data_IF_870797769656
#
_entry.id   IF_870797769656
#
_cell.length_a   1.000
_cell.length_b   1.000
_cell.length_c   1.000
_cell.angle_alpha   90.00
_cell.angle_beta   90.00
_cell.angle_gamma   90.00
#
_symmetry.space_group_name_H-M   'P 1'
#
loop_
_entity.id
_entity.type
_entity.pdbx_description
1 polymer ?
#
# COMPACT_ATOMS: atom_id res chain seq x y z
N UNK A 1 -6.02 -37.01 -15.67
CA UNK A 1 -6.87 -36.35 -13.93
C UNK A 1 -5.38 -35.48 -13.39
N UNK A 2 -5.56 -34.12 -13.15
CA UNK A 2 -4.23 -33.27 -13.27
C UNK A 2 -4.05 -33.19 -11.78
N UNK A 3 -2.93 -33.96 -10.84
CA UNK A 3 -2.95 -33.57 -9.51
C UNK A 3 -3.45 -31.92 -9.32
N UNK A 4 -4.20 -32.15 -7.99
CA UNK A 4 -4.64 -30.87 -7.48
C UNK A 4 -3.69 -30.22 -6.92
N UNK A 5 -3.65 -28.97 -6.55
CA UNK A 5 -2.41 -27.70 -6.33
C UNK A 5 -2.30 -28.08 -5.10
N UNK A 6 -3.59 -28.63 -4.40
CA UNK A 6 -2.58 -28.73 -2.86
C UNK A 6 -1.76 -29.89 -2.49
N UNK A 7 -1.76 -31.09 -3.85
CA UNK A 7 -0.70 -32.05 -3.79
C UNK A 7 0.93 -31.63 -4.28
N UNK A 8 1.07 -30.44 -5.04
CA UNK A 8 1.73 -30.15 -5.24
C UNK A 8 2.93 -29.08 -4.44
N UNK A 9 1.92 -28.55 -3.84
CA UNK A 9 1.93 -27.77 -2.18
C UNK A 9 2.79 -28.83 -1.18
N UNK A 10 1.97 -29.76 -0.97
CA UNK A 10 2.66 -30.88 -0.01
C UNK A 10 3.79 -31.82 -0.64
N UNK A 11 4.06 -31.71 -1.84
CA UNK A 11 5.45 -32.56 -2.05
C UNK A 11 6.64 -31.30 -2.24
N UNK A 12 6.09 -30.02 -2.41
CA UNK A 12 7.29 -29.49 -2.23
C UNK A 12 7.83 -28.44 -0.85
N UNK A 13 6.89 -28.50 0.59
CA UNK A 13 7.17 -28.15 1.69
C UNK A 13 7.45 -29.65 2.58
N UNK A 14 7.48 -30.80 2.71
CA UNK A 14 7.29 -31.90 3.02
C UNK A 14 6.71 -31.64 4.65
N UNK A 15 5.70 -30.89 4.42
CA UNK A 15 4.97 -30.98 5.91
C UNK A 15 3.80 -30.85 5.53
N UNK A 16 2.55 -32.04 6.12
CA UNK A 16 1.13 -31.72 6.40
C UNK A 16 0.95 -30.71 6.38
N UNK A 17 0.64 -29.66 5.44
CA UNK A 17 0.01 -28.22 5.57
C UNK A 17 -1.41 -28.35 5.44
N UNK A 18 -2.11 -29.23 6.88
CA UNK A 18 -3.71 -28.91 6.93
C UNK A 18 -4.24 -27.25 6.84
N UNK A 19 -5.55 -27.12 5.90
CA UNK A 19 -5.96 -25.78 5.91
C UNK A 19 -5.71 -25.14 7.19
N UNK A 20 -6.29 -25.62 8.41
CA UNK A 20 -5.78 -25.18 9.67
C UNK A 20 -4.52 -24.49 10.08
N UNK A 21 -3.07 -25.03 9.47
CA UNK A 21 -2.26 -24.82 10.07
C UNK A 21 -2.09 -23.08 9.37
N UNK A 22 -1.89 -23.51 8.00
CA UNK A 22 -1.99 -22.11 7.40
C UNK A 22 -2.53 -20.71 7.59
N UNK A 23 -4.02 -21.29 8.26
CA UNK A 23 -4.43 -20.00 8.88
C UNK A 23 -3.83 -19.35 9.90
N UNK A 24 -3.56 -20.44 10.57
CA UNK A 24 -3.17 -20.08 12.04
C UNK A 24 -1.53 -19.66 12.18
N UNK A 25 -0.87 -19.77 10.97
CA UNK A 25 0.56 -19.48 11.10
C UNK A 25 0.44 -18.12 10.33
N UNK A 26 -0.35 -17.79 9.19
CA UNK A 26 -1.69 -16.42 8.94
C UNK A 26 -1.75 -15.27 9.94
N UNK A 27 -2.49 -15.70 10.83
CA UNK A 27 -3.21 -15.07 11.93
C UNK A 27 -2.10 -14.74 12.90
N UNK A 28 -1.13 -15.66 13.17
CA UNK A 28 0.15 -15.24 13.90
C UNK A 28 0.91 -14.27 13.60
N UNK A 29 1.43 -14.43 12.19
CA UNK A 29 2.04 -13.06 11.16
C UNK A 29 1.07 -12.03 11.37
N UNK A 30 0.18 -11.75 11.38
CA UNK A 30 -1.02 -10.51 11.47
C UNK A 30 -0.66 -10.19 12.67
N UNK A 31 -0.60 -10.79 13.68
CA UNK A 31 -1.04 -10.39 15.31
C UNK A 31 0.41 -9.80 15.84
N UNK A 32 1.64 -10.16 14.91
CA UNK A 32 3.10 -10.08 15.23
C UNK A 32 3.03 -8.65 14.18
N UNK A 33 2.22 -8.30 13.36
CA UNK A 33 2.74 -7.05 12.27
C UNK A 33 1.73 -5.95 13.49
N UNK A 34 0.65 -5.85 13.93
CA UNK A 34 -0.08 -5.40 14.56
C UNK A 34 0.12 -5.15 15.89
N UNK A 35 1.55 -6.03 16.42
CA UNK A 35 2.12 -5.30 17.79
C UNK A 35 3.22 -4.47 17.34
N UNK A 36 4.16 -4.89 16.64
CA UNK A 36 5.24 -4.20 16.45
C UNK A 36 4.48 -2.97 15.79
N UNK A 37 3.48 -2.46 15.24
CA UNK A 37 3.17 -1.42 14.66
C UNK A 37 2.63 -0.05 16.05
N UNK A 38 1.82 -0.89 17.36
CA UNK A 38 1.42 -0.41 18.25
C UNK A 38 2.43 0.02 19.07
N UNK A 39 2.84 -1.17 19.55
CA UNK A 39 4.65 -1.23 19.72
C UNK A 39 5.25 0.21 19.50
N UNK A 40 5.30 0.06 17.91
CA UNK A 40 5.72 1.27 17.68
C UNK A 40 5.29 2.65 18.10
N UNK A 41 3.63 2.71 17.95
CA UNK A 41 3.35 3.85 18.07
C UNK A 41 2.88 4.11 19.50
N UNK A 42 3.27 3.63 20.56
CA UNK A 42 3.44 3.82 22.13
C UNK A 42 4.77 4.13 22.21
N UNK A 43 5.55 3.76 21.64
CA UNK A 43 6.69 4.50 21.97
C UNK A 43 6.76 5.84 20.92
N UNK A 44 6.68 5.96 20.29
CA UNK A 44 6.61 7.23 19.43
C UNK A 44 5.26 8.46 20.19
N UNK A 45 4.37 7.77 20.41
CA UNK A 45 3.37 8.73 21.48
C UNK A 45 3.99 9.42 23.07
N UNK A 46 5.24 8.45 23.58
CA UNK A 46 5.85 9.27 24.85
C UNK A 46 5.87 10.41 24.80
N UNK A 47 6.04 11.84 25.23
CA UNK A 47 6.13 12.89 25.12
C UNK A 47 7.69 13.12 25.07
N UNK A 48 8.89 12.71 25.58
CA UNK A 48 10.03 12.12 25.42
C UNK A 48 10.98 12.44 24.50
N UNK A 49 9.95 11.47 23.34
CA UNK A 49 9.89 11.25 21.69
C UNK A 49 9.02 12.41 20.95
N UNK A 50 8.38 12.34 21.03
CA UNK A 50 6.96 13.11 20.36
C UNK A 50 7.92 14.63 20.26
N UNK A 51 8.20 15.52 21.35
CA UNK A 51 8.67 16.67 21.27
C UNK A 51 10.59 16.46 20.62
N UNK A 52 10.93 16.02 20.70
CA UNK A 52 12.32 15.58 19.70
C UNK A 52 11.83 15.37 17.99
N UNK A 53 12.60 16.45 17.78
CA UNK A 53 12.85 16.30 15.99
C UNK A 53 14.20 14.96 15.65
N UNK A 54 13.46 13.61 15.19
CA UNK A 54 13.89 12.66 15.22
C UNK A 54 13.97 12.56 13.36
N UNK A 55 15.30 13.53 13.17
CA UNK A 55 15.25 13.28 11.76
C UNK A 55 16.01 11.70 11.34
N UNK A 56 16.49 11.71 12.20
CA UNK A 56 17.59 9.75 12.35
C UNK A 56 15.98 8.80 11.41
N UNK A 57 15.31 9.31 12.47
CA UNK A 57 13.77 8.11 12.30
C UNK A 57 13.36 7.79 10.35
N UNK A 58 13.41 9.06 9.83
CA UNK A 58 13.14 9.42 8.28
C UNK A 58 14.31 8.83 7.36
N UNK A 59 15.67 8.75 7.53
CA UNK A 59 16.62 8.39 7.17
C UNK A 59 16.35 6.52 7.96
N UNK A 60 16.19 6.15 8.78
CA UNK A 60 16.34 4.82 9.15
C UNK A 60 15.18 4.20 8.54
N UNK A 61 13.93 4.41 8.46
CA UNK A 61 12.92 4.35 7.73
C UNK A 61 13.66 3.95 6.26
N UNK A 62 13.54 4.78 5.18
CA UNK A 62 14.55 5.27 3.81
C UNK A 62 15.48 3.60 4.23
N UNK A 63 16.58 4.15 4.54
CA UNK A 63 17.22 2.78 4.76
C UNK A 63 16.78 1.71 4.78
N UNK A 64 16.20 1.37 5.59
CA UNK A 64 15.02 -0.26 5.77
C UNK A 64 14.73 -0.57 4.36
N UNK A 65 13.91 0.84 3.69
CA UNK A 65 12.99 0.53 2.85
C UNK A 65 13.77 -0.01 1.90
N UNK A 66 15.10 0.67 1.54
CA UNK A 66 15.68 0.49 0.90
C UNK A 66 16.68 -0.77 0.07
N UNK A 67 16.85 -1.43 1.22
CA UNK A 67 17.70 -3.09 2.33
C UNK A 67 16.34 -3.86 1.99
N UNK A 68 15.16 -3.49 2.15
CA UNK A 68 14.14 -4.15 1.78
C UNK A 68 13.82 -4.41 0.48
N UNK A 69 13.83 -3.26 -0.47
CA UNK A 69 13.05 -3.41 -1.63
C UNK A 69 14.85 -4.01 -2.95
N UNK A 70 15.89 -3.72 -2.09
CA UNK A 70 16.85 -4.38 -3.15
C UNK A 70 16.82 -5.93 -2.79
N UNK A 71 16.89 -6.11 -1.31
CA UNK A 71 16.56 -7.38 -1.52
C UNK A 71 15.35 -8.51 -2.23
N UNK A 72 14.22 -7.71 -2.29
CA UNK A 72 13.26 -8.36 -3.16
C UNK A 72 13.15 -8.23 -4.65
N UNK A 73 14.56 -7.39 -4.95
CA UNK A 73 14.48 -7.37 -6.57
C UNK A 73 15.47 -8.34 -6.85
N UNK A 74 16.72 -8.34 -5.95
CA UNK A 74 17.22 -9.57 -5.92
C UNK A 74 16.93 -10.84 -6.14
N UNK A 75 15.98 -11.18 -4.88
CA UNK A 75 14.77 -11.81 -4.82
C UNK A 75 13.89 -12.72 -6.47
N UNK A 76 13.42 -11.62 -7.07
CA UNK A 76 12.46 -11.36 -8.02
C UNK A 76 13.63 -11.91 -9.50
N UNK A 77 14.69 -11.14 -9.55
CA UNK A 77 15.70 -11.38 -10.53
C UNK A 77 16.06 -12.81 -10.37
N UNK A 78 16.37 -13.51 -9.42
CA UNK A 78 16.88 -14.69 -9.31
C UNK A 78 15.72 -15.41 -9.60
N UNK A 79 14.79 -15.19 -10.22
CA UNK A 79 13.10 -16.32 -10.26
C UNK A 79 13.44 -16.17 -11.90
N UNK A 80 13.15 -17.60 -12.75
CA UNK A 80 13.13 -17.83 -13.46
C UNK A 80 11.52 -17.33 -14.34
N UNK A 81 10.84 -17.75 -13.26
CA UNK A 81 9.72 -17.47 -13.55
C UNK A 81 8.81 -16.07 -13.69
N UNK A 82 9.46 -15.23 -12.62
CA UNK A 82 8.98 -14.22 -12.65
C UNK A 82 9.93 -13.19 -14.31
N UNK A 83 11.46 -13.36 -14.37
CA UNK A 83 11.90 -12.83 -16.10
C UNK A 83 11.61 -13.33 -16.80
N UNK A 84 11.20 -14.25 -17.20
CA UNK A 84 10.06 -14.92 -18.31
C UNK A 84 8.47 -14.49 -18.50
N UNK A 85 7.94 -14.33 -17.26
CA UNK A 85 6.72 -13.54 -17.39
C UNK A 85 6.71 -12.00 -17.25
N UNK A 86 7.51 -11.32 -17.37
CA UNK A 86 7.63 -10.02 -17.13
C UNK A 86 6.87 -9.22 -18.12
N UNK A 87 6.97 -9.22 -18.89
CA UNK A 87 5.46 -8.71 -19.68
C UNK A 87 4.54 -8.72 -19.37
N UNK A 88 4.21 -9.83 -19.12
CA UNK A 88 2.36 -10.05 -18.59
C UNK A 88 2.41 -9.72 -17.05
N UNK A 89 3.59 -9.53 -16.56
CA UNK A 89 3.25 -9.33 -14.78
C UNK A 89 3.23 -7.74 -15.56
N UNK A 90 4.23 -6.90 -15.94
CA UNK A 90 3.59 -5.80 -16.01
C UNK A 90 2.00 -5.28 -16.68
N UNK A 91 1.49 -5.98 -17.52
CA UNK A 91 0.49 -5.45 -17.87
C UNK A 91 -0.83 -5.49 -16.84
N UNK A 92 -0.56 -6.67 -16.27
CA UNK A 92 -1.54 -7.59 -15.36
C UNK A 92 -1.35 -6.06 -14.33
N UNK A 93 -0.49 -5.77 -13.77
CA UNK A 93 -0.36 -5.20 -12.82
C UNK A 93 -0.53 -3.32 -13.48
N UNK A 94 -0.29 -3.11 -14.56
CA UNK A 94 -1.15 -1.65 -15.26
C UNK A 94 -2.59 -1.69 -15.03
N UNK A 95 -3.54 -3.23 -15.41
CA UNK A 95 -4.83 -3.12 -15.48
C UNK A 95 -4.91 -3.28 -14.43
N UNK A 96 -4.64 -4.01 -13.47
CA UNK A 96 -5.49 -3.81 -12.01
C UNK A 96 -5.26 -2.42 -11.42
N UNK A 97 -4.06 -2.06 -11.60
CA UNK A 97 -3.82 -0.26 -10.83
C UNK A 97 -5.41 0.47 -11.37
N UNK A 98 -5.37 0.73 -12.82
CA UNK A 98 -6.08 1.32 -13.26
C UNK A 98 -7.78 1.05 -12.99
N UNK A 99 -7.97 -0.55 -13.15
CA UNK A 99 -9.22 -0.74 -12.20
C UNK A 99 -9.42 -0.28 -11.07
N UNK A 100 -8.13 -0.54 -10.01
CA UNK A 100 -8.39 -0.58 -8.56
C UNK A 100 -8.46 1.35 -8.18
N UNK A 101 -7.90 1.74 -9.44
CA UNK A 101 -7.97 3.39 -8.98
C UNK A 101 -9.77 3.76 -9.13
N UNK A 102 -10.02 3.61 -10.38
CA UNK A 102 -11.22 3.65 -10.72
C UNK A 102 -12.17 3.52 -9.62
N UNK A 103 -12.07 1.73 -9.64
CA UNK A 103 -13.05 1.93 -8.48
C UNK A 103 -13.14 2.47 -7.02
N UNK A 104 -11.98 2.85 -6.76
CA UNK A 104 -11.43 3.75 -5.35
C UNK A 104 -12.37 5.20 -5.63
N UNK A 105 -12.05 5.64 -6.68
CA UNK A 105 -12.53 6.86 -6.92
C UNK A 105 -14.16 6.76 -7.20
N UNK A 106 -14.52 5.86 -8.17
CA UNK A 106 -16.02 6.04 -8.07
C UNK A 106 -16.51 5.30 -6.49
N UNK A 107 -15.87 4.68 -5.49
CA UNK A 107 -16.98 4.26 -4.50
C UNK A 107 -17.05 6.13 -3.80
N UNK A 108 -15.57 6.06 -3.60
CA UNK A 108 -15.55 7.72 -2.67
C UNK A 108 -16.48 8.39 -3.08
N UNK A 109 -16.41 8.70 -4.68
CA UNK A 109 -17.82 9.41 -5.15
C UNK A 109 -19.03 9.33 -4.81
N UNK A 110 -19.76 8.31 -4.82
CA UNK A 110 -20.83 7.95 -4.28
C UNK A 110 -21.00 8.08 -2.64
N UNK A 111 -19.85 7.53 -1.71
CA UNK A 111 -19.78 8.05 -0.64
C UNK A 111 -20.04 9.61 -0.66
N UNK A 112 -19.70 10.14 -1.06
CA UNK A 112 -19.25 11.92 -0.70
C UNK A 112 -20.34 12.51 -1.32
N UNK A 113 -21.29 12.17 -2.28
CA UNK A 113 -22.54 12.62 -2.86
C UNK A 113 -24.31 12.34 -2.23
N UNK A 114 -23.87 10.46 -1.72
CA UNK A 114 -25.03 10.32 -1.00
C UNK A 114 -24.48 10.48 0.46
N UNK A 115 -23.75 9.74 1.42
CA UNK A 115 -23.86 9.85 2.52
C UNK A 115 -23.36 11.05 3.41
N UNK A 116 -22.15 11.34 2.88
CA UNK A 116 -21.30 12.38 3.71
C UNK A 116 -21.94 13.87 3.12
N UNK A 117 -22.53 13.93 1.56
CA UNK A 117 -23.41 15.01 1.31
C UNK A 117 -22.78 16.17 1.38
N UNK A 118 -21.73 16.06 0.46
CA UNK A 118 -20.31 17.08 0.31
C UNK A 118 -20.59 17.37 -0.68
N UNK A 119 -19.94 18.89 -1.13
CA UNK A 119 -20.04 19.55 -1.97
C UNK A 119 -18.30 19.01 -3.09
N UNK A 120 -18.50 19.39 -4.11
CA UNK A 120 -17.15 19.31 -5.25
C UNK A 120 -15.04 19.66 -4.04
N UNK A 121 -15.79 20.42 -3.52
CA UNK A 121 -14.38 21.19 -2.54
C UNK A 121 -14.35 20.21 -0.97
N UNK A 122 -15.54 19.32 -0.80
CA UNK A 122 -15.50 18.41 0.38
C UNK A 122 -16.38 19.32 1.30
N UNK A 123 -16.96 20.22 1.49
CA UNK A 123 -17.34 20.89 2.33
C UNK A 123 -19.21 20.91 2.29
N UNK A 124 -19.93 20.78 3.68
CA UNK A 124 -21.23 20.88 3.74
C UNK A 124 -21.60 21.36 2.48
N UNK A 125 -22.69 21.26 1.80
CA UNK A 125 -23.75 21.37 1.11
C UNK A 125 -24.21 23.17 1.36
N UNK A 126 -24.43 24.47 0.78
CA UNK A 126 -24.90 25.21 1.81
C UNK A 126 -23.91 26.18 2.68
N UNK A 127 -22.38 25.87 2.62
CA UNK A 127 -21.11 26.89 3.06
C UNK A 127 -20.98 27.56 2.06
N UNK A 128 -21.07 28.58 1.77
CA UNK A 128 -20.38 29.48 0.96
C UNK A 128 -19.23 29.57 1.42
N UNK A 129 -17.77 28.83 0.79
CA UNK A 129 -16.06 29.00 1.05
C UNK A 129 -15.87 29.89 0.04
N UNK A 130 -15.03 31.27 0.46
CA UNK A 130 -14.14 31.70 0.49
C UNK A 130 -13.13 30.60 -0.68
N UNK A 131 -13.36 30.80 -1.93
CA UNK A 131 -12.12 30.06 -2.88
C UNK A 131 -11.00 30.42 -2.25
N UNK A 132 -10.00 30.34 -1.39
CA UNK A 132 -8.58 30.63 -1.06
C UNK A 132 -7.95 30.06 -2.36
N UNK A 133 -6.94 30.52 -2.75
CA UNK A 133 -6.08 30.90 -4.03
C UNK A 133 -5.41 29.52 -4.22
N UNK A 134 -5.79 28.96 -5.06
CA UNK A 134 -5.18 27.60 -5.23
C UNK A 134 -3.25 27.96 -5.09
N UNK A 135 -2.88 27.98 -4.50
CA UNK A 135 -1.38 28.15 -4.08
C UNK A 135 -0.68 27.15 -5.12
N UNK A 136 -0.23 27.68 -6.56
CA UNK A 136 0.54 26.39 -7.00
C UNK A 136 1.97 26.23 -6.92
N UNK A 137 2.25 25.40 -5.30
CA UNK A 137 3.54 24.92 -4.30
C UNK A 137 3.10 24.16 -4.29
N UNK A 138 3.21 22.70 -4.97
CA UNK A 138 3.42 21.40 -4.67
C UNK A 138 4.31 20.65 -5.53
N UNK A 139 5.08 20.77 -6.06
CA UNK A 139 6.62 20.24 -6.44
C UNK A 139 6.63 18.82 -5.56
N UNK A 140 5.60 17.47 -5.92
CA UNK A 140 6.24 16.62 -5.17
C UNK A 140 7.41 16.26 -5.46
N UNK A 141 8.20 16.15 -4.61
CA UNK A 141 9.66 15.08 -4.90
C UNK A 141 9.35 14.24 -5.16
N UNK A 142 9.85 13.80 -6.19
CA UNK A 142 9.38 12.50 -7.24
C UNK A 142 10.83 12.00 -7.22
N UNK A 143 11.85 12.54 -6.29
CA UNK A 143 13.32 12.15 -5.77
C UNK A 143 13.06 10.23 -5.30
N UNK A 144 12.34 10.47 -4.44
CA UNK A 144 12.29 9.02 -3.46
C UNK A 144 12.09 8.04 -4.22
N UNK A 145 10.68 8.17 -5.61
CA UNK A 145 9.92 7.29 -6.31
C UNK A 145 11.04 6.53 -7.18
N UNK A 146 12.19 7.66 -7.98
CA UNK A 146 13.07 7.23 -8.82
C UNK A 146 14.15 6.05 -8.06
N UNK A 147 14.71 6.60 -6.79
CA UNK A 147 15.68 5.90 -6.28
C UNK A 147 15.16 4.56 -6.02
N UNK A 148 13.29 4.56 -5.85
CA UNK A 148 12.83 3.34 -5.40
C UNK A 148 12.66 1.90 -6.61
N UNK A 149 12.45 2.42 -7.81
CA UNK A 149 12.49 2.07 -9.10
C UNK A 149 13.76 1.46 -9.63
N UNK A 150 14.79 2.69 -9.20
CA UNK A 150 16.35 2.23 -9.42
C UNK A 150 16.54 1.10 -8.43
N UNK A 151 16.39 1.43 -7.38
CA UNK A 151 16.95 0.30 -6.11
C UNK A 151 16.48 -1.11 -6.71
N UNK A 152 14.74 -1.22 -6.84
CA UNK A 152 14.68 -3.02 -7.38
C UNK A 152 15.20 -2.87 -9.14
N UNK A 153 15.13 -2.25 -9.83
CA UNK A 153 15.56 -2.73 -10.75
C UNK A 153 17.14 -2.75 -10.63
N UNK A 154 17.93 -2.30 -10.21
CA UNK A 154 19.61 -2.44 -9.87
C UNK A 154 19.54 -3.93 -9.14
N UNK A 155 18.88 -4.41 -8.08
CA UNK A 155 18.25 -5.51 -7.35
C UNK A 155 17.84 -7.00 -8.44
N UNK A 156 16.81 -6.83 -9.48
CA UNK A 156 16.74 -7.98 -10.22
C UNK A 156 17.45 -7.82 -11.24
N UNK A 157 18.70 -6.95 -11.64
CA UNK A 157 19.60 -7.34 -12.68
C UNK A 157 21.06 -8.02 -11.44
N UNK A 158 20.87 -7.12 -10.58
CA UNK A 158 21.83 -8.06 -9.74
C UNK A 158 21.71 -9.64 -9.16
N UNK A 159 20.33 -9.74 -8.98
CA UNK A 159 19.71 -11.21 -8.76
C UNK A 159 19.90 -12.24 -10.00
N UNK A 160 19.51 -11.68 -10.99
CA UNK A 160 19.96 -12.44 -12.37
C UNK A 160 21.46 -12.74 -12.78
N UNK A 161 22.21 -11.69 -12.56
CA UNK A 161 23.58 -11.73 -13.40
C UNK A 161 24.67 -11.91 -12.15
N UNK A 162 24.62 -11.83 -11.23
CA UNK A 162 25.26 -11.50 -10.43
C UNK A 162 25.73 -12.52 -9.14
N UNK A 163 24.62 -12.34 -8.16
CA UNK A 163 24.28 -13.40 -6.84
C UNK A 163 24.24 -14.66 -6.85
N UNK A 164 24.63 -15.26 -6.55
CA UNK A 164 24.83 -17.05 -6.09
C UNK A 164 23.53 -17.34 -5.40
N UNK A 165 22.97 -18.29 -6.06
CA UNK A 165 21.51 -19.48 -5.33
C UNK A 165 22.04 -18.81 -3.28
N UNK A 166 22.75 -19.35 -3.05
CA UNK A 166 23.39 -19.42 -1.49
C UNK A 166 22.95 -18.05 -0.91
N UNK A 167 23.37 -17.00 -1.37
CA UNK A 167 22.97 -15.78 -0.78
C UNK A 167 21.22 -15.51 -1.18
N UNK A 168 20.55 -15.77 -2.00
CA UNK A 168 19.29 -15.54 -2.96
C UNK A 168 18.78 -16.45 -1.50
N UNK A 169 19.21 -17.57 -0.86
CA UNK A 169 18.53 -18.29 0.26
C UNK A 169 17.97 -17.26 1.59
N UNK A 170 18.83 -16.34 1.63
CA UNK A 170 19.22 -15.27 3.05
C UNK A 170 18.23 -13.79 2.82
N UNK A 171 17.73 -13.63 1.61
CA UNK A 171 17.14 -12.58 1.34
C UNK A 171 15.58 -13.03 1.66
N UNK A 172 15.09 -13.89 1.91
CA UNK A 172 13.38 -13.60 2.42
C UNK A 172 14.12 -13.04 3.96
N UNK A 173 15.19 -13.75 5.07
CA UNK A 173 15.27 -13.61 6.24
C UNK A 173 15.86 -11.72 6.19
N UNK A 174 16.48 -10.99 5.56
CA UNK A 174 16.67 -9.76 5.09
C UNK A 174 15.13 -8.98 4.82
N UNK A 175 14.78 -9.47 4.26
CA UNK A 175 12.99 -8.97 3.98
C UNK A 175 12.62 -9.08 4.66
N UNK A 176 11.99 -10.36 5.68
CA UNK A 176 11.31 -10.03 7.14
C UNK A 176 11.23 -9.24 8.13
N UNK A 177 12.92 -9.03 8.46
CA UNK A 177 13.65 -8.47 9.10
C UNK A 177 12.95 -7.04 8.82
N UNK A 178 13.47 -6.53 7.53
CA UNK A 178 13.45 -5.25 7.19
C UNK A 178 11.99 -5.01 7.11
N UNK A 179 11.13 -5.62 6.64
CA UNK A 179 9.54 -5.68 7.39
C UNK A 179 8.98 -5.49 8.71
N UNK A 180 9.88 -6.27 9.09
CA UNK A 180 9.19 -6.05 10.94
C UNK A 180 10.01 -4.67 11.42
N UNK A 181 11.49 -4.21 10.91
CA UNK A 181 11.77 -2.95 11.40
C UNK A 181 10.82 -1.54 11.12
N UNK A 182 10.58 -2.18 9.62
CA UNK A 182 9.91 -1.09 8.74
C UNK A 182 8.44 -0.40 9.58
N UNK A 183 7.70 -1.74 9.66
CA UNK A 183 6.18 -1.36 10.52
C UNK A 183 6.63 -0.95 11.93
N UNK A 184 7.41 -1.44 12.92
CA UNK A 184 7.73 -0.56 13.98
C UNK A 184 8.29 0.48 13.80
N UNK A 185 9.09 1.13 12.97
CA UNK A 185 9.57 2.70 12.65
C UNK A 185 8.21 3.17 12.21
N UNK A 186 7.33 3.29 11.33
CA UNK A 186 6.03 3.41 10.90
C UNK A 186 5.03 3.52 11.55
N UNK A 187 5.12 2.77 13.20
CA UNK A 187 4.26 3.28 13.88
C UNK A 187 4.69 4.10 14.84
N UNK A 188 5.80 4.03 15.00
CA UNK A 188 7.06 4.82 16.21
C UNK A 188 6.29 6.33 15.06
N UNK A 189 6.44 6.55 13.90
CA UNK A 189 6.26 7.61 13.37
C UNK A 189 4.79 8.12 13.39
N UNK A 190 4.04 7.46 13.29
CA UNK A 190 2.50 7.49 13.26
C UNK A 190 2.13 7.84 14.82
N UNK A 191 2.64 7.21 16.11
CA UNK A 191 2.50 7.68 17.40
C UNK A 191 3.26 9.12 17.91
N UNK A 192 4.84 9.54 16.98
CA UNK A 192 4.90 10.96 17.17
C UNK A 192 4.29 12.22 16.73
N UNK A 193 3.71 11.86 15.90
CA UNK A 193 2.33 12.65 14.77
C UNK A 193 1.30 12.72 15.98
N UNK A 194 0.94 12.09 16.64
CA UNK A 194 -0.40 11.88 17.87
C UNK A 194 -1.07 12.94 17.59
N UNK A 195 -1.29 13.33 16.43
CA UNK A 195 -3.08 14.20 16.13
C UNK A 195 -4.21 13.20 15.68
N UNK A 196 -3.45 12.23 15.28
CA UNK A 196 -4.69 11.45 14.74
C UNK A 196 -5.74 10.93 15.54
N UNK A 197 -5.98 10.46 17.04
CA UNK A 197 -6.89 10.73 17.58
C UNK A 197 -7.22 12.11 18.25
N UNK A 198 -6.74 13.48 17.91
CA UNK A 198 -7.25 14.45 18.30
C UNK A 198 -7.89 14.63 16.88
N UNK A 199 -7.74 14.89 15.51
CA UNK A 199 -8.04 14.87 14.32
C UNK A 199 -9.08 14.20 13.95
N UNK A 200 -9.62 12.75 14.37
CA UNK A 200 -10.35 12.06 14.24
C UNK A 200 -11.28 12.18 15.10
N UNK A 201 -11.17 12.98 16.37
CA UNK A 201 -12.23 13.22 17.12
C UNK A 201 -12.37 14.53 16.99
N UNK A 202 -12.37 15.81 15.84
CA UNK A 202 -12.07 17.06 15.88
C UNK A 202 -13.37 17.15 14.20
N UNK A 203 -12.64 15.95 13.24
CA UNK A 203 -13.34 15.90 12.20
C UNK A 203 -14.54 14.77 12.03
N UNK A 204 -15.34 13.95 13.32
CA UNK A 204 -16.01 13.48 13.37
C UNK A 204 -15.75 11.86 13.03
N UNK A 205 -16.66 10.94 13.17
CA UNK A 205 -16.40 9.90 12.83
C UNK A 205 -16.58 9.26 11.50
N UNK A 206 -17.37 10.38 10.66
CA UNK A 206 -17.53 10.36 9.06
C UNK A 206 -16.19 10.42 8.32
N UNK A 207 -15.06 10.90 8.89
CA UNK A 207 -13.72 10.82 7.74
C UNK A 207 -13.02 9.42 7.80
N UNK A 208 -13.88 8.63 8.87
CA UNK A 208 -13.31 7.38 8.82
C UNK A 208 -13.68 6.14 7.39
N UNK A 209 -14.91 6.77 7.07
CA UNK A 209 -15.73 6.29 6.00
C UNK A 209 -14.80 6.42 4.50
N UNK A 210 -14.33 7.62 4.44
CA UNK A 210 -13.29 7.45 2.96
C UNK A 210 -12.46 6.63 3.10
N UNK A 211 -11.62 6.25 3.57
CA UNK A 211 -10.51 5.23 3.15
C UNK A 211 -11.45 3.54 3.25
N UNK A 212 -12.65 3.31 4.18
CA UNK A 212 -13.34 2.18 3.84
C UNK A 212 -14.02 2.37 2.81
N UNK A 213 -14.83 3.53 2.30
CA UNK A 213 -14.90 3.14 0.57
C UNK A 213 -14.00 3.26 -0.29
N UNK A 214 -12.84 3.81 -0.20
CA UNK A 214 -11.41 3.55 -0.84
C UNK A 214 -10.95 2.23 -0.89
N UNK A 215 -11.07 1.14 -0.04
CA UNK A 215 -10.26 0.03 0.37
C UNK A 215 -11.72 -0.91 -0.32
N UNK A 216 -12.64 -0.71 -0.02
CA UNK A 216 -13.73 -1.28 -0.52
C UNK A 216 -14.13 -1.47 -2.49
N UNK A 217 -14.00 -0.39 -2.65
CA UNK A 217 -14.09 0.01 -4.28
C UNK A 217 -12.73 -0.30 -5.13
N UNK A 218 -11.49 -0.61 -4.09
CA UNK A 218 -10.75 -0.81 -4.61
C UNK A 218 -10.32 -2.52 -5.25
N UNK A 219 -10.43 -3.27 -3.70
CA UNK A 219 -10.41 -4.23 -4.15
C UNK A 219 -11.98 -5.26 -4.98
N UNK A 220 -13.06 -4.56 -4.55
CA UNK A 220 -14.09 -4.65 -5.75
C UNK A 220 -13.63 -4.80 -7.20
N UNK A 221 -13.14 -3.32 -7.27
CA UNK A 221 -12.90 -3.54 -8.63
C UNK A 221 -11.56 -4.45 -9.00
N UNK A 222 -10.44 -4.54 -8.47
CA UNK A 222 -9.61 -5.64 -8.61
C UNK A 222 -10.17 -6.77 -8.78
N UNK A 223 -11.27 -7.34 -8.39
CA UNK A 223 -11.69 -8.70 -8.38
C UNK A 223 -12.46 -8.27 -9.50
N UNK A 224 -13.02 -7.44 -10.03
CA UNK A 224 -13.52 -7.39 -11.30
C UNK A 224 -12.09 -7.52 -12.73
N UNK A 225 -11.25 -7.22 -12.33
CA UNK A 225 -9.95 -7.23 -13.30
C UNK A 225 -9.69 -8.68 -13.34
N UNK A 226 -9.68 -9.09 -11.95
CA UNK A 226 -9.20 -11.11 -11.79
C UNK A 226 -10.09 -11.81 -12.49
N UNK A 227 -11.23 -11.12 -12.95
CA UNK A 227 -12.37 -12.28 -14.07
C UNK A 227 -11.96 -11.69 -15.56
N UNK A 228 -11.29 -10.66 -16.08
CA UNK A 228 -10.65 -10.63 -17.49
C UNK A 228 -9.37 -10.90 -17.55
N UNK A 229 -8.61 -10.81 -16.74
CA UNK A 229 -7.14 -11.04 -16.61
C UNK A 229 -6.72 -12.12 -16.85
N UNK A 230 -5.40 -12.65 -16.86
CA UNK A 230 -4.80 -14.25 -16.51
C UNK A 230 -4.73 -14.43 -15.29
N UNK A 231 -5.03 -13.46 -13.98
CA UNK A 231 -4.40 -13.29 -12.73
C UNK A 231 -5.59 -13.93 -12.11
N UNK A 232 -5.58 -14.86 -11.19
CA UNK A 232 -6.63 -15.39 -10.08
C UNK A 232 -7.47 -14.12 -9.69
N UNK A 233 -9.15 -14.28 -9.12
CA UNK A 233 -9.69 -13.08 -8.42
C UNK A 233 -8.96 -12.58 -7.64
N UNK A 234 -9.08 -13.88 -6.44
CA UNK A 234 -7.69 -13.60 -5.16
C UNK A 234 -6.49 -13.01 -4.92
N UNK A 235 -6.00 -13.42 -6.35
CA UNK A 235 -4.85 -12.66 -6.82
C UNK A 235 -4.69 -11.19 -6.88
N UNK A 236 -5.51 -10.87 -7.92
CA UNK A 236 -5.68 -9.27 -8.30
C UNK A 236 -6.42 -8.51 -7.12
N UNK A 237 -7.29 -9.09 -6.24
CA UNK A 237 -7.52 -8.46 -4.99
C UNK A 237 -6.45 -8.13 -4.20
N UNK A 238 -5.52 -9.53 -3.91
CA UNK A 238 -4.62 -9.31 -2.96
C UNK A 238 -3.67 -8.48 -2.79
N UNK A 239 -3.38 -8.33 -4.41
CA UNK A 239 -2.35 -7.34 -5.10
C UNK A 239 -2.39 -5.88 -4.77
N UNK A 240 -4.11 -5.89 -4.94
CA UNK A 240 -4.35 -4.32 -5.05
C UNK A 240 -4.54 -3.77 -3.50
N UNK A 241 -4.62 -4.59 -2.42
CA UNK A 241 -4.60 -4.54 -1.27
C UNK A 241 -3.49 -3.83 -0.52
N UNK A 242 -2.87 -3.68 -1.46
CA UNK A 242 -1.53 -3.06 -1.11
C UNK A 242 -1.32 -1.20 -0.79
N UNK A 243 -3.05 -0.81 -1.71
CA UNK A 243 -3.57 0.55 -1.49
C UNK A 243 -2.10 1.62 -2.33
N UNK A 244 -1.55 1.27 -2.89
CA UNK A 244 0.51 1.96 -2.89
C UNK A 244 1.01 1.50 -2.10
N UNK A 245 0.99 0.52 -1.18
CA UNK A 245 2.22 0.64 -0.38
C UNK A 245 3.12 -0.48 -1.28
N UNK A 246 4.08 -0.25 -1.48
CA UNK A 246 4.74 -0.76 -2.56
C UNK A 246 5.86 -1.90 -2.15
N UNK A 247 6.57 -1.53 -0.96
CA UNK A 247 7.18 -2.05 -0.09
C UNK A 247 6.89 -3.21 1.22
N UNK A 248 5.30 -3.17 1.32
CA UNK A 248 4.73 -3.99 2.64
C UNK A 248 4.18 -4.97 1.63
N UNK A 249 2.88 -4.65 0.85
CA UNK A 249 2.56 -5.78 0.20
C UNK A 249 3.16 -6.73 -0.83
N UNK A 250 4.26 -6.55 -1.39
CA UNK A 250 4.80 -6.90 -1.87
C UNK A 250 5.46 -8.25 -1.07
N UNK A 251 5.95 -8.11 0.23
CA UNK A 251 6.72 -8.94 0.91
C UNK A 251 5.69 -9.94 1.58
N UNK A 252 4.68 -9.15 2.12
CA UNK A 252 3.60 -9.83 2.51
C UNK A 252 3.29 -11.35 2.13
N UNK A 253 3.28 -11.30 0.08
CA UNK A 253 3.20 -12.03 -1.34
C UNK A 253 4.03 -12.81 -1.44
N UNK A 254 4.77 -12.74 -1.07
CA UNK A 254 6.46 -13.07 -1.51
C UNK A 254 6.38 -15.04 -1.11
N UNK A 255 5.87 -15.08 0.15
CA UNK A 255 5.71 -16.76 0.35
C UNK A 255 4.86 -17.09 0.09
N UNK A 256 3.50 -16.99 -0.19
CA UNK A 256 2.87 -17.04 -1.40
C UNK A 256 2.85 -17.02 -2.74
N UNK A 257 3.41 -16.04 -3.44
CA UNK A 257 3.80 -16.18 -4.81
C UNK A 257 4.71 -15.20 -5.47
N UNK A 258 5.89 -15.86 -5.91
CA UNK A 258 6.91 -14.70 -6.68
C UNK A 258 6.38 -13.81 -7.45
N UNK A 259 5.59 -14.19 -8.63
CA UNK A 259 4.94 -13.49 -9.54
C UNK A 259 3.72 -12.61 -9.08
N UNK A 260 3.43 -13.05 -8.09
CA UNK A 260 2.22 -12.53 -7.23
C UNK A 260 2.78 -10.85 -6.52
N UNK A 261 4.33 -11.28 -5.83
CA UNK A 261 4.97 -10.20 -5.33
C UNK A 261 4.80 -9.19 -6.19
N UNK A 262 5.92 -9.75 -7.46
CA UNK A 262 5.94 -8.65 -8.45
C UNK A 262 4.75 -8.35 -9.09
N UNK A 263 3.95 -8.56 -9.61
CA UNK A 263 2.50 -7.69 -10.17
C UNK A 263 1.83 -6.84 -9.00
N UNK A 264 2.50 -7.34 -7.54
CA UNK A 264 1.62 -6.63 -5.87
C UNK A 264 2.87 -5.32 -6.38
N UNK A 265 4.08 -5.26 -6.54
CA UNK A 265 5.16 -4.30 -6.26
C UNK A 265 4.90 -3.31 -7.69
N UNK A 266 4.71 -3.90 -8.81
CA UNK A 266 4.87 -3.05 -10.29
C UNK A 266 3.00 -2.25 -9.90
N UNK A 267 1.90 -2.76 -9.33
CA UNK A 267 0.81 -2.09 -9.17
C UNK A 267 0.85 -1.36 -8.19
N UNK A 268 1.43 -1.47 -7.14
CA UNK A 268 1.29 -0.49 -5.95
C UNK A 268 2.45 0.92 -6.60
N UNK A 269 3.04 0.34 -7.25
CA UNK A 269 4.41 1.96 -7.56
C UNK A 269 3.42 2.55 -8.52
N UNK A 270 3.54 1.66 -9.70
CA UNK A 270 2.00 2.41 -11.03
C UNK A 270 1.09 3.09 -9.98
N UNK A 271 0.27 2.77 -9.14
CA UNK A 271 -0.35 3.63 -8.39
C UNK A 271 -0.25 5.11 -8.19
N UNK A 272 1.55 5.01 -6.80
CA UNK A 272 1.41 6.25 -6.45
C UNK A 272 1.96 7.20 -7.64
N UNK A 273 2.41 6.63 -9.13
CA UNK A 273 2.94 7.77 -9.89
C UNK A 273 2.08 8.14 -10.81
N UNK A 274 0.44 7.73 -10.71
CA UNK A 274 -0.60 7.58 -11.60
C UNK A 274 -1.26 8.84 -10.37
N UNK A 275 -1.29 8.51 -9.25
CA UNK A 275 -2.03 8.99 -8.26
C UNK A 275 -1.38 10.83 -8.59
N UNK A 276 0.27 10.95 -8.55
CA UNK A 276 0.67 12.79 -8.74
C UNK A 276 0.26 12.91 -9.94
N UNK A 277 0.14 12.51 -11.25
CA UNK A 277 -0.41 12.60 -12.36
C UNK A 277 -1.62 13.18 -12.52
N UNK A 278 -2.66 11.91 -11.72
CA UNK A 278 -3.90 12.30 -11.72
C UNK A 278 -4.58 13.13 -10.33
N UNK A 279 -4.35 12.99 -9.14
CA UNK A 279 -4.86 14.36 -8.59
C UNK A 279 -4.90 15.77 -8.93
N UNK A 280 -4.07 16.33 -9.62
CA UNK A 280 -4.43 17.88 -10.28
C UNK A 280 -5.98 17.94 -11.12
N UNK A 281 -5.93 16.70 -12.28
CA UNK A 281 -7.15 16.67 -13.19
C UNK A 281 -8.29 16.23 -12.31
N UNK A 282 -8.01 15.15 -11.31
CA UNK A 282 -9.39 14.49 -10.38
C UNK A 282 -10.01 15.45 -9.68
N UNK A 283 -8.91 16.54 -8.83
CA UNK A 283 -9.57 18.05 -8.29
C UNK A 283 -10.29 18.97 -9.00
N UNK A 284 -9.88 19.05 -10.04
CA UNK A 284 -10.30 20.19 -10.84
C UNK A 284 -12.12 19.44 -11.46
N UNK A 285 -11.91 18.07 -11.96
CA UNK A 285 -13.11 17.57 -12.64
C UNK A 285 -14.12 16.85 -11.72
N UNK A 286 -13.81 15.82 -10.83
CA UNK A 286 -14.01 15.11 -10.13
C UNK A 286 -14.39 15.62 -8.50
N UNK A 287 -13.99 15.91 -7.81
CA UNK A 287 -13.76 16.90 -6.17
C UNK A 287 -12.28 15.81 -5.44
N UNK A 288 -12.44 17.18 -4.44
CA UNK A 288 -11.32 17.27 -3.54
C UNK A 288 -11.01 15.50 -2.74
N UNK A 289 -12.37 15.58 -2.12
CA UNK A 289 -12.12 14.19 -1.43
C UNK A 289 -11.70 13.04 -2.23
N UNK A 290 -12.08 12.72 -3.22
CA UNK A 290 -11.41 11.56 -4.69
C UNK A 290 -10.75 11.59 -4.53
N UNK A 291 -9.20 12.87 -4.59
CA UNK A 291 -8.18 12.61 -4.82
C UNK A 291 -7.23 11.79 -3.72
N UNK A 292 -7.89 11.91 -2.63
CA UNK A 292 -7.51 11.13 -1.19
C UNK A 292 -7.63 9.60 -1.82
N UNK A 293 -8.50 9.26 -2.19
CA UNK A 293 -8.80 7.82 -2.59
C UNK A 293 -7.47 7.37 -3.44
N UNK A 294 -7.39 8.29 -4.90
CA UNK A 294 -6.03 7.78 -5.41
C UNK A 294 -4.90 7.62 -4.75
N UNK A 295 -4.47 8.41 -4.12
CA UNK A 295 -3.31 8.16 -3.17
C UNK A 295 -2.99 6.77 -2.43
N UNK A 296 -4.52 6.51 -1.82
CA UNK A 296 -4.55 5.62 -1.33
C UNK A 296 -3.71 5.47 0.43
N UNK A 297 -2.39 4.44 0.51
CA UNK A 297 -1.57 4.52 1.70
C UNK A 297 -1.36 5.86 1.54
N UNK A 298 -0.66 6.05 0.65
CA UNK A 298 0.50 7.21 0.27
C UNK A 298 0.26 8.59 0.41
N UNK A 299 -1.60 8.64 0.59
CA UNK A 299 -2.02 10.30 1.13
C UNK A 299 -1.74 10.80 2.24
N UNK A 300 -1.01 10.07 3.32
CA UNK A 300 -0.40 10.39 4.52
C UNK A 300 0.64 10.62 4.33
N UNK A 301 1.92 10.99 3.40
CA UNK A 301 2.88 10.78 3.51
C UNK A 301 3.17 11.43 1.81
N UNK A 302 4.24 10.90 1.02
CA UNK A 302 5.02 11.44 -0.18
C UNK A 302 3.84 11.93 -1.11
N UNK A 303 2.45 11.43 -1.13
CA UNK A 303 1.44 12.37 -2.26
C UNK A 303 0.55 13.21 -1.18
N UNK A 304 0.79 13.47 -0.06
CA UNK A 304 0.14 14.82 0.99
C UNK A 304 0.10 15.93 0.05
N UNK A 305 1.73 16.47 -0.17
CA UNK A 305 2.03 17.16 -0.74
C UNK A 305 0.92 17.89 -1.92
N UNK A 306 0.77 17.01 -2.70
CA UNK A 306 0.41 16.99 -3.92
C UNK A 306 -1.37 17.01 -3.70
N UNK A 307 -1.71 16.68 -3.16
CA UNK A 307 -3.32 16.58 -2.78
C UNK A 307 -3.92 17.79 -2.31
N UNK A 308 -2.72 18.10 -0.89
CA UNK A 308 -2.72 19.49 -0.35
C UNK A 308 -2.59 20.78 -1.35
N UNK A 309 -1.63 20.73 -2.36
CA UNK A 309 -1.76 21.86 -3.41
C UNK A 309 -2.27 21.91 -3.98
N UNK A 310 -3.29 20.69 -4.77
CA UNK A 310 -3.98 20.47 -5.79
C UNK A 310 -5.97 20.34 -5.06
N UNK A 311 -5.65 20.78 -3.65
CA UNK A 311 -7.02 21.16 -2.71
C UNK A 311 -7.38 22.36 -1.91
N UNK A 312 -7.60 21.94 -1.00
CA UNK A 312 -7.24 22.89 0.07
C UNK A 312 -6.89 22.04 1.93
N UNK A 313 -6.19 23.31 2.63
CA UNK A 313 -5.34 22.54 3.88
C UNK A 313 -6.87 21.66 4.53
N UNK A 314 -8.35 21.80 4.25
CA UNK A 314 -9.22 21.17 5.29
C UNK A 314 -8.98 19.53 4.72
N UNK A 315 -8.43 19.65 3.55
CA UNK A 315 -8.40 17.93 2.69
C UNK A 315 -7.24 17.15 3.65
N UNK A 316 -6.13 17.73 4.26
CA UNK A 316 -5.19 17.03 4.43
C UNK A 316 -5.84 16.41 5.87
N UNK A 317 -6.96 16.40 6.60
CA UNK A 317 -7.41 15.66 7.82
C UNK A 317 -8.15 14.03 7.06
N UNK A 318 -8.72 14.28 5.87
CA UNK A 318 -9.30 13.59 5.06
C UNK A 318 -8.05 12.31 4.58
N UNK A 319 -6.51 12.89 3.88
CA UNK A 319 -5.75 12.41 3.32
C UNK A 319 -4.79 11.85 4.55
N UNK A 320 -4.51 12.34 5.43
CA UNK A 320 -4.08 11.96 6.64
C UNK A 320 -4.49 10.63 7.22
N UNK A 321 -5.64 10.44 7.51
CA UNK A 321 -6.96 9.42 8.01
C UNK A 321 -6.66 8.33 7.26
N UNK A 322 -7.13 8.64 6.29
CA UNK A 322 -6.83 7.61 4.85
C UNK A 322 -5.90 6.94 4.66
N UNK A 323 -4.73 7.64 4.42
CA UNK A 323 -3.25 6.98 4.36
C UNK A 323 -2.90 6.03 5.81
N UNK A 324 -3.15 6.48 6.52
CA UNK A 324 -3.13 6.13 7.92
C UNK A 324 -4.38 4.67 7.95
N UNK A 325 -5.36 4.97 8.09
CA UNK A 325 -6.05 3.58 8.11
C UNK A 325 -6.23 2.64 6.78
N UNK A 326 -5.76 2.87 5.77
CA UNK A 326 -5.00 2.00 4.94
C UNK A 326 -3.85 1.18 5.12
N UNK A 327 -2.76 2.22 5.48
CA UNK A 327 -1.33 1.58 6.02
C UNK A 327 -1.76 0.39 7.31
N UNK A 328 -2.37 0.86 7.97
CA UNK A 328 -3.05 -0.16 8.98
C UNK A 328 -3.29 -1.46 8.28
N UNK A 329 -4.67 -1.21 7.39
CA UNK A 329 -5.46 -2.19 6.65
C UNK A 329 -4.06 -3.52 5.71
N UNK A 330 -3.46 -2.56 5.18
CA UNK A 330 -2.42 -3.79 4.41
C UNK A 330 -2.10 -4.75 4.78
N UNK A 331 -1.28 -5.14 6.06
CA UNK A 331 -1.24 -5.93 6.84
C UNK A 331 -2.16 -6.96 7.03
N UNK A 332 -3.33 -6.92 7.61
CA UNK A 332 -4.66 -7.38 7.18
C UNK A 332 -4.67 -7.85 6.38
N UNK A 333 -5.24 -7.46 5.34
CA UNK A 333 -6.08 -7.06 4.34
C UNK A 333 -5.34 -7.86 3.38
N UNK A 334 -4.12 -7.76 2.93
CA UNK A 334 -3.83 -8.53 2.29
C UNK A 334 -3.13 -10.31 2.56
N UNK A 335 -3.35 -10.55 3.84
CA UNK A 335 -3.21 -11.80 4.04
C UNK A 335 -4.20 -12.71 4.37
N UNK A 336 -5.55 -11.81 5.05
CA UNK A 336 -6.80 -12.54 4.83
C UNK A 336 -7.37 -12.71 3.36
N UNK A 337 -7.52 -11.93 2.77
CA UNK A 337 -7.01 -12.25 1.36
C UNK A 337 -6.93 -13.45 0.79
N UNK A 338 -5.84 -13.68 0.95
CA UNK A 338 -4.60 -14.75 0.50
C UNK A 338 -5.50 -16.10 1.01
N UNK A 339 -5.68 -15.56 2.20
CA UNK A 339 -6.34 -16.67 3.14
C UNK A 339 -7.74 -17.28 2.87
N UNK A 340 -8.21 -16.44 1.79
CA UNK A 340 -9.78 -16.83 1.32
C UNK A 340 -9.89 -18.16 0.55
N UNK A 341 -11.13 -19.50 0.75
CA UNK A 341 -10.60 -21.27 -0.11
C UNK A 341 -10.85 -20.20 -1.27
N UNK A 342 -10.99 -19.56 -2.46
CA UNK A 342 -11.95 -19.34 -3.00
C UNK A 342 -10.39 -19.16 -4.89
#
# INVERSE_FOLDING_TARGET
MSPTYATLLAQRFGKDVTPLGTTLSTLTSLAAYIILVVAGAFIGSRPSIRTRRLIWLGKLQFAALMILIVALGVKLGANEEVISSLGQIGLSALLITVLAMAGSLVAVTLLRRFVLKLDRCGLPRGTSAQTGDVREEGKADNSSTKWIVLAVVAGMLAGYFLIPDAVVAHCGTVIDFGLYLLLFLVGMDMGKQGTMLADIKTAGFKVLLVPVAAAVGTVAAAALAGLVLPVSVKDAMAASAGFGWYSLAPTLLQSYSLSLSAVAFLSNVIREIFAIVLIPVVAKKVGYIECVSLAGAAAMDTVLPVVVGATHERVTIYSFTSGVVLSLAVPILVPFIVALPF
#
